data_IF_731498268954
#
_entry.id   IF_731498268954
#
_cell.length_a   1.000
_cell.length_b   1.000
_cell.length_c   1.000
_cell.angle_alpha   90.00
_cell.angle_beta   90.00
_cell.angle_gamma   90.00
#
_symmetry.space_group_name_H-M   'P 1'
#
loop_
_entity.id
_entity.type
_entity.pdbx_description
1 polymer ?
#
# COMPACT_ATOMS: atom_id res chain seq x y z
N UNK A 1 -0.08 -8.08 -17.78
CA UNK A 1 -0.12 -6.85 -19.19
C UNK A 1 0.22 -5.69 -19.36
N UNK A 2 -0.53 -4.74 -18.64
CA UNK A 2 -0.42 -3.31 -18.55
C UNK A 2 1.02 -2.91 -17.80
N UNK A 3 1.58 -3.18 -16.78
CA UNK A 3 2.62 -3.30 -16.27
C UNK A 3 4.06 -3.14 -16.93
N UNK A 4 4.13 -4.43 -17.65
CA UNK A 4 5.03 -5.08 -18.56
C UNK A 4 4.65 -3.89 -19.88
N UNK A 5 3.84 -3.47 -20.51
CA UNK A 5 3.80 -2.48 -21.56
C UNK A 5 3.98 -1.56 -21.25
N UNK A 6 3.69 -0.47 -19.97
CA UNK A 6 3.91 0.97 -19.02
C UNK A 6 5.96 0.77 -19.36
N UNK A 7 6.31 -0.36 -19.03
CA UNK A 7 7.84 -0.51 -18.55
C UNK A 7 8.85 -0.51 -19.34
N UNK A 8 8.16 -1.26 -20.88
CA UNK A 8 8.41 -0.99 -22.05
C UNK A 8 8.80 -0.20 -22.85
N UNK A 9 7.51 0.83 -22.52
CA UNK A 9 7.46 2.30 -22.92
C UNK A 9 8.50 3.05 -22.34
N UNK A 10 8.57 2.95 -21.27
CA UNK A 10 9.48 3.50 -20.37
C UNK A 10 10.86 3.55 -20.44
N UNK A 11 11.20 2.34 -21.24
CA UNK A 11 12.08 1.89 -21.35
C UNK A 11 13.49 2.81 -22.75
N UNK A 12 11.86 2.64 -23.70
CA UNK A 12 12.01 3.12 -25.39
C UNK A 12 12.51 5.01 -24.62
N UNK A 13 11.51 5.10 -23.89
CA UNK A 13 11.58 6.78 -23.51
C UNK A 13 13.10 7.29 -22.65
N UNK A 14 13.02 7.20 -22.07
CA UNK A 14 14.81 6.88 -21.67
C UNK A 14 16.26 6.62 -21.82
N UNK A 15 15.77 5.68 -22.77
CA UNK A 15 16.87 4.85 -23.70
C UNK A 15 16.94 6.22 -25.19
N UNK A 16 16.08 6.26 -25.62
CA UNK A 16 16.06 7.49 -26.49
C UNK A 16 16.75 8.56 -26.04
N UNK A 17 16.49 9.24 -24.70
CA UNK A 17 17.21 10.21 -24.37
C UNK A 17 18.52 10.20 -23.95
N UNK A 18 18.90 8.88 -23.29
CA UNK A 18 20.55 8.49 -22.84
C UNK A 18 21.08 8.39 -23.74
N UNK A 19 20.69 7.98 -25.22
CA UNK A 19 21.57 8.12 -26.46
C UNK A 19 21.56 9.33 -26.73
N UNK A 20 20.72 10.17 -27.24
CA UNK A 20 20.56 11.76 -27.28
C UNK A 20 21.54 12.51 -26.83
N UNK A 21 21.24 12.40 -25.59
CA UNK A 21 22.26 13.17 -24.77
C UNK A 21 23.62 13.04 -23.83
N UNK A 22 23.85 11.42 -23.75
CA UNK A 22 24.76 10.97 -23.28
C UNK A 22 25.64 10.48 -23.97
N UNK A 23 25.06 9.48 -24.48
CA UNK A 23 26.28 9.16 -26.12
C UNK A 23 26.69 10.25 -27.05
N UNK A 24 25.68 10.95 -27.31
CA UNK A 24 26.33 12.12 -28.54
C UNK A 24 27.31 13.19 -27.53
N UNK A 25 27.43 13.25 -26.32
CA UNK A 25 28.87 14.14 -25.44
C UNK A 25 30.14 13.22 -25.63
N UNK A 26 30.39 11.77 -25.94
CA UNK A 26 31.40 11.20 -26.00
C UNK A 26 32.36 11.34 -26.97
N UNK A 27 32.14 12.44 -27.94
CA UNK A 27 32.63 12.73 -29.00
C UNK A 27 34.13 14.13 -28.54
N UNK A 28 33.71 14.68 -27.76
CA UNK A 28 34.53 15.78 -27.13
C UNK A 28 34.36 16.02 -25.70
N UNK A 29 35.51 16.40 -24.88
CA UNK A 29 35.67 16.35 -23.43
C UNK A 29 34.50 17.20 -22.53
N UNK A 30 33.44 16.64 -22.44
CA UNK A 30 32.38 17.48 -21.23
C UNK A 30 31.87 15.84 -20.41
N UNK A 31 32.09 15.65 -18.96
CA UNK A 31 31.29 14.68 -18.15
C UNK A 31 30.28 14.54 -18.67
N UNK A 32 29.63 13.47 -18.84
CA UNK A 32 28.47 13.39 -18.63
C UNK A 32 28.05 12.45 -17.93
N UNK A 33 27.79 13.26 -16.55
CA UNK A 33 27.41 12.87 -15.12
C UNK A 33 26.55 11.49 -14.56
N UNK A 34 26.38 10.60 -16.05
CA UNK A 34 25.62 9.62 -15.42
C UNK A 34 26.25 8.49 -16.40
N UNK A 35 25.75 7.30 -15.30
CA UNK A 35 26.65 5.78 -15.38
C UNK A 35 26.14 5.05 -16.43
N UNK A 36 24.72 5.22 -16.01
CA UNK A 36 23.81 4.02 -16.35
C UNK A 36 22.45 4.72 -16.82
N UNK A 37 20.93 3.66 -17.66
CA UNK A 37 19.76 4.11 -17.95
C UNK A 37 19.41 4.08 -16.20
N UNK A 38 19.15 3.20 -15.05
CA UNK A 38 18.59 3.28 -14.10
C UNK A 38 19.06 4.82 -12.92
N UNK A 39 20.68 5.54 -13.19
CA UNK A 39 20.77 6.47 -12.86
C UNK A 39 20.32 7.69 -13.04
N UNK A 40 19.90 7.69 -14.20
CA UNK A 40 19.41 8.54 -15.39
C UNK A 40 17.87 8.73 -15.03
N UNK A 41 17.08 7.54 -15.00
CA UNK A 41 15.61 7.59 -14.17
C UNK A 41 15.55 7.84 -12.55
N UNK A 42 16.35 7.66 -11.78
CA UNK A 42 17.14 7.74 -10.47
C UNK A 42 16.94 9.08 -10.17
N UNK A 43 17.80 9.96 -11.05
CA UNK A 43 17.86 11.21 -11.32
C UNK A 43 16.91 11.84 -11.27
N UNK A 44 16.19 11.60 -12.60
CA UNK A 44 15.01 12.39 -13.03
C UNK A 44 13.85 12.35 -11.96
N UNK A 45 13.35 10.95 -11.36
CA UNK A 45 12.53 11.14 -9.97
C UNK A 45 12.92 12.13 -9.30
N UNK A 46 13.98 11.97 -8.81
CA UNK A 46 14.61 13.00 -7.71
C UNK A 46 14.37 14.67 -7.95
N UNK A 47 14.75 14.77 -9.47
CA UNK A 47 14.11 16.02 -9.69
C UNK A 47 12.80 16.46 -10.14
N UNK A 48 11.96 15.89 -10.41
CA UNK A 48 10.75 15.78 -10.58
C UNK A 48 9.49 15.39 -9.34
N UNK A 49 10.03 14.67 -8.63
CA UNK A 49 8.97 14.16 -7.60
C UNK A 49 8.32 15.25 -7.03
N UNK A 50 8.97 16.43 -6.54
CA UNK A 50 7.88 17.73 -6.19
C UNK A 50 6.57 17.86 -6.92
N UNK A 51 6.76 18.04 -8.35
CA UNK A 51 5.57 18.25 -9.05
C UNK A 51 4.87 17.26 -9.44
N UNK A 52 5.29 15.76 -8.91
CA UNK A 52 4.00 14.65 -9.37
C UNK A 52 3.30 14.72 -8.00
N UNK A 53 4.08 14.89 -6.74
CA UNK A 53 3.56 15.56 -5.98
C UNK A 53 2.58 16.21 -5.38
N UNK A 54 2.71 17.58 -5.91
CA UNK A 54 1.77 18.61 -6.14
C UNK A 54 0.78 18.05 -7.36
N UNK A 55 0.89 17.26 -8.11
CA UNK A 55 -0.04 17.05 -9.45
C UNK A 55 -0.69 15.97 -8.59
N UNK A 56 -0.56 15.11 -7.69
CA UNK A 56 -1.13 14.33 -6.68
C UNK A 56 -2.12 14.71 -5.84
N UNK A 57 -1.47 15.86 -5.07
CA UNK A 57 -2.55 16.39 -4.38
C UNK A 57 -3.58 17.29 -4.86
N UNK A 58 -3.42 17.98 -5.75
CA UNK A 58 -4.70 18.03 -6.62
C UNK A 58 -5.62 17.36 -7.19
N UNK A 59 -5.43 16.31 -7.81
CA UNK A 59 -6.02 14.91 -8.10
C UNK A 59 -6.86 14.69 -7.00
N UNK A 60 -6.20 14.64 -5.47
CA UNK A 60 -7.17 14.29 -4.47
C UNK A 60 -7.58 15.17 -3.70
N UNK A 61 -8.04 16.67 -4.30
CA UNK A 61 -8.45 17.88 -3.90
C UNK A 61 -8.06 18.27 -2.53
N UNK A 62 -6.37 17.86 -2.40
CA UNK A 62 -6.19 18.30 -1.50
C UNK A 62 -5.53 19.96 -1.69
N UNK A 63 -6.21 20.90 -1.61
CA UNK A 63 -5.86 22.16 -2.39
C UNK A 63 -5.70 23.12 -1.22
N UNK A 64 -5.50 22.59 0.17
CA UNK A 64 -5.73 23.61 1.30
C UNK A 64 -5.20 22.57 2.23
N UNK A 65 -4.61 23.40 3.25
CA UNK A 65 -4.46 23.23 4.64
C UNK A 65 -4.97 21.94 5.62
N UNK A 66 -5.02 20.63 4.68
CA UNK A 66 -6.29 19.26 4.86
C UNK A 66 -4.89 18.14 5.87
N UNK A 67 -3.65 18.80 5.67
CA UNK A 67 -2.77 17.72 6.32
C UNK A 67 -2.35 18.35 7.41
N UNK A 68 -2.90 18.64 7.85
CA UNK A 68 -2.60 19.10 9.95
C UNK A 68 -3.40 18.00 10.44
N UNK A 69 -2.11 16.41 10.81
CA UNK A 69 -2.39 15.79 11.76
C UNK A 69 -1.21 16.45 12.59
N UNK A 70 -1.97 17.58 13.29
CA UNK A 70 -0.76 17.79 14.84
C UNK A 70 0.60 18.04 14.82
N UNK A 71 0.45 19.23 14.62
CA UNK A 71 2.24 19.77 14.84
C UNK A 71 2.63 20.50 13.65
N UNK A 72 2.88 21.65 13.05
CA UNK A 72 4.02 22.02 12.36
C UNK A 72 3.04 22.09 10.28
N UNK A 73 3.76 23.10 10.23
CA UNK A 73 3.21 23.05 8.44
C UNK A 73 3.78 22.06 7.66
N UNK A 74 3.50 20.62 7.88
CA UNK A 74 3.96 19.79 7.38
C UNK A 74 3.24 19.54 5.65
N UNK A 75 2.13 20.54 5.41
CA UNK A 75 1.76 20.42 3.83
C UNK A 75 2.30 20.37 3.13
N UNK A 76 3.49 20.94 3.23
CA UNK A 76 4.41 20.86 1.82
C UNK A 76 5.39 19.57 1.92
N UNK A 77 5.64 18.72 2.89
CA UNK A 77 6.56 18.20 2.73
C UNK A 77 6.05 16.91 2.24
N UNK A 78 7.20 16.55 0.91
CA UNK A 78 6.79 15.66 -0.03
C UNK A 78 7.35 14.36 0.90
N UNK A 79 6.77 13.31 0.81
CA UNK A 79 7.19 12.14 1.58
C UNK A 79 8.23 11.38 1.36
N UNK A 80 9.26 11.44 2.25
CA UNK A 80 10.30 10.32 2.27
C UNK A 80 9.78 8.62 1.60
N UNK A 81 8.97 8.68 1.79
CA UNK A 81 8.46 7.01 1.45
C UNK A 81 8.77 5.81 0.44
N UNK A 82 9.75 7.13 -0.84
CA UNK A 82 10.17 6.51 -2.00
C UNK A 82 11.40 5.85 -1.90
N UNK A 83 12.14 6.36 -0.99
CA UNK A 83 13.53 5.57 -0.44
C UNK A 83 13.35 4.44 0.60
N UNK A 84 12.18 3.95 0.68
CA UNK A 84 11.78 2.89 1.91
C UNK A 84 11.67 1.78 0.59
N UNK A 85 12.39 0.64 0.53
CA UNK A 85 12.24 -0.49 -0.27
C UNK A 85 10.61 -0.63 -0.48
N UNK A 86 10.40 -0.89 -1.70
CA UNK A 86 8.53 -1.16 -2.48
C UNK A 86 8.38 -2.33 -1.15
N UNK A 87 9.13 -3.46 -1.02
CA UNK A 87 8.78 -4.44 -0.55
C UNK A 87 8.03 -4.30 1.39
N UNK A 88 8.50 -2.88 1.86
CA UNK A 88 8.56 -2.92 3.30
C UNK A 88 7.26 -1.97 3.23
N UNK A 89 7.33 -0.82 1.93
CA UNK A 89 6.12 -0.25 2.21
C UNK A 89 4.64 -1.02 1.97
N UNK A 90 4.50 -2.04 1.09
CA UNK A 90 4.03 -3.21 0.81
C UNK A 90 3.43 -3.73 2.43
N UNK A 91 4.60 -4.26 3.11
CA UNK A 91 4.43 -5.02 4.27
C UNK A 91 3.71 -4.20 5.15
N UNK A 92 4.02 -2.73 5.31
CA UNK A 92 3.21 -1.56 6.27
C UNK A 92 2.01 -1.68 5.91
N UNK A 93 1.39 -1.62 4.35
CA UNK A 93 0.09 -1.15 4.24
C UNK A 93 -0.59 -2.55 4.11
N UNK A 94 0.27 -3.85 3.90
CA UNK A 94 -0.30 -5.03 4.91
C UNK A 94 -0.82 -5.09 5.97
N UNK A 95 0.02 -4.78 7.36
CA UNK A 95 -0.21 -4.38 8.09
C UNK A 95 -1.62 -3.71 8.81
N UNK A 96 -1.34 -2.81 8.51
CA UNK A 96 -2.43 -1.41 8.66
C UNK A 96 -3.92 -2.36 8.07
N UNK A 97 -3.93 -2.81 6.67
CA UNK A 97 -5.11 -2.92 6.04
C UNK A 97 -5.69 -4.01 6.93
N UNK A 98 -4.63 -5.10 7.56
CA UNK A 98 -5.01 -6.19 7.85
C UNK A 98 -5.67 -5.99 9.57
N UNK A 99 -4.97 -5.07 10.37
CA UNK A 99 -5.47 -4.61 11.66
C UNK A 99 -6.77 -3.93 11.77
N UNK A 100 -6.78 -2.98 10.85
CA UNK A 100 -8.36 -2.59 10.67
C UNK A 100 -9.25 -3.83 10.31
N UNK A 101 -9.01 -4.68 9.38
CA UNK A 101 -10.15 -5.53 9.02
C UNK A 101 -10.39 -6.57 10.35
N UNK A 102 -9.30 -7.11 10.97
CA UNK A 102 -9.34 -7.65 12.37
C UNK A 102 -9.94 -6.47 13.32
N UNK A 103 -9.92 -5.39 13.76
CA UNK A 103 -10.89 -4.98 14.25
C UNK A 103 -12.24 -4.73 14.27
N UNK A 104 -12.52 -4.94 12.93
CA UNK A 104 -14.13 -4.69 12.57
C UNK A 104 -14.50 -6.39 12.65
N UNK A 105 -13.71 -7.46 12.42
CA UNK A 105 -14.21 -8.36 12.64
C UNK A 105 -14.12 -9.30 14.09
N UNK A 106 -13.23 -8.57 15.06
CA UNK A 106 -13.54 -9.22 16.11
C UNK A 106 -14.87 -8.51 16.85
N UNK A 107 -15.34 -7.17 16.59
CA UNK A 107 -16.33 -6.22 16.97
C UNK A 107 -17.71 -7.20 17.39
N UNK A 108 -18.60 -8.17 16.66
CA UNK A 108 -19.16 -8.47 16.72
C UNK A 108 -18.87 -9.93 17.64
N UNK A 109 -17.74 -10.66 17.93
CA UNK A 109 -17.62 -11.34 18.36
C UNK A 109 -17.68 -11.28 20.30
N UNK A 110 -16.78 -9.96 20.26
CA UNK A 110 -16.88 -9.11 21.20
C UNK A 110 -18.01 -8.95 22.13
N UNK A 111 -19.19 -8.48 21.14
CA UNK A 111 -20.50 -7.96 21.26
C UNK A 111 -21.19 -9.25 21.66
N UNK A 112 -21.37 -10.23 21.08
CA UNK A 112 -22.10 -11.29 21.24
C UNK A 112 -21.20 -12.70 22.37
N UNK A 113 -20.61 -12.28 22.34
CA UNK A 113 -19.55 -13.75 23.47
C UNK A 113 -19.73 -12.82 24.42
N UNK A 114 -19.68 -11.58 24.80
CA UNK A 114 -19.66 -10.60 26.41
C UNK A 114 -21.10 -11.03 26.62
N UNK A 115 -22.08 -11.13 26.33
CA UNK A 115 -23.48 -11.49 26.67
C UNK A 115 -23.65 -12.58 27.39
N UNK A 116 -22.31 -13.64 27.16
CA UNK A 116 -22.88 -15.15 27.85
C UNK A 116 -21.95 -14.48 29.06
N UNK A 117 -21.14 -13.58 29.15
CA UNK A 117 -20.22 -13.52 30.70
C UNK A 117 -21.12 -12.90 31.95
N UNK A 118 -21.96 -12.22 31.21
CA UNK A 118 -23.17 -11.32 31.59
C UNK A 118 -24.48 -12.07 32.43
N UNK A 119 -24.34 -13.08 31.29
CA UNK A 119 -25.32 -14.18 32.08
C UNK A 119 -25.16 -15.28 32.90
N UNK A 120 -23.70 -15.08 33.88
CA UNK A 120 -23.81 -15.40 34.83
C UNK A 120 -22.70 -16.86 34.44
N UNK A 121 -21.62 -16.40 33.45
CA UNK A 121 -20.86 -17.05 32.67
C UNK A 121 -21.29 -18.88 32.81
N UNK A 122 -22.16 -18.95 32.44
CA UNK A 122 -22.84 -20.36 32.04
C UNK A 122 -23.24 -19.87 30.41
N UNK A 123 -22.40 -20.31 29.96
CA UNK A 123 -22.34 -19.92 28.14
C UNK A 123 -23.96 -21.15 27.27
N UNK A 124 -24.82 -20.53 27.85
CA UNK A 124 -25.85 -21.69 27.69
C UNK A 124 -26.86 -20.63 26.68
N UNK A 125 -27.66 -21.80 26.38
CA UNK A 125 -28.72 -21.28 25.10
C UNK A 125 -28.28 -20.24 24.48
N UNK A 126 -28.99 -19.03 23.72
CA UNK A 126 -29.17 -18.54 22.69
C UNK A 126 -28.00 -17.56 22.42
N UNK A 127 -27.25 -17.09 23.78
CA UNK A 127 -26.29 -16.58 24.04
C UNK A 127 -24.74 -17.31 23.12
N UNK A 128 -25.01 -18.57 23.50
CA UNK A 128 -23.76 -20.02 23.00
C UNK A 128 -23.92 -20.09 21.47
N UNK A 129 -24.91 -20.22 20.80
CA UNK A 129 -25.39 -20.38 19.97
C UNK A 129 -24.89 -18.87 18.92
N UNK A 130 -24.96 -17.71 19.16
CA UNK A 130 -24.33 -16.34 18.78
C UNK A 130 -23.60 -16.42 18.82
N UNK A 131 -22.79 -16.58 20.03
CA UNK A 131 -21.25 -16.81 20.32
C UNK A 131 -20.28 -17.24 19.28
N UNK A 132 -21.01 -18.11 19.15
CA UNK A 132 -19.91 -19.69 18.07
C UNK A 132 -20.81 -19.37 17.26
N UNK A 133 -21.22 -18.81 15.91
CA UNK A 133 -21.57 -18.09 15.19
C UNK A 133 -20.69 -17.16 14.63
N UNK A 134 -20.46 -16.13 15.66
CA UNK A 134 -19.45 -14.86 15.56
C UNK A 134 -18.00 -15.44 15.84
N UNK A 135 -17.78 -16.54 16.35
CA UNK A 135 -16.73 -17.10 16.13
C UNK A 135 -15.99 -17.96 15.22
N UNK A 136 -16.92 -18.81 14.49
CA UNK A 136 -16.69 -19.18 13.17
C UNK A 136 -16.45 -18.38 12.25
N UNK A 137 -17.46 -17.09 12.41
CA UNK A 137 -17.06 -16.06 11.31
C UNK A 137 -15.55 -15.28 10.94
N UNK A 138 -15.02 -15.19 12.17
CA UNK A 138 -14.12 -14.68 12.64
C UNK A 138 -12.90 -15.54 12.25
N UNK A 139 -13.10 -16.73 12.74
CA UNK A 139 -11.95 -17.96 12.46
C UNK A 139 -12.09 -18.19 11.31
N UNK A 140 -12.92 -18.17 9.97
CA UNK A 140 -12.75 -18.03 8.73
C UNK A 140 -12.32 -17.17 8.02
N UNK A 141 -12.24 -16.38 8.97
CA UNK A 141 -11.60 -15.01 8.52
C UNK A 141 -10.07 -14.59 8.51
N UNK A 142 -9.72 -15.25 10.05
CA UNK A 142 -8.18 -15.43 10.06
C UNK A 142 -7.73 -16.75 9.30
N UNK A 143 -8.46 -17.90 9.16
CA UNK A 143 -8.11 -19.33 8.20
C UNK A 143 -8.24 -18.59 6.62
N UNK A 144 -8.45 -17.62 6.56
CA UNK A 144 -8.66 -17.33 4.61
C UNK A 144 -9.42 -18.41 3.77
N UNK A 145 -10.09 -19.53 4.76
CA UNK A 145 -11.21 -20.30 4.00
C UNK A 145 -12.28 -19.24 3.23
N UNK A 146 -12.21 -18.46 2.21
CA UNK A 146 -13.36 -18.31 1.35
C UNK A 146 -12.93 -18.19 -0.28
N UNK A 147 -13.31 -18.63 -1.02
CA UNK A 147 -12.84 -18.84 -2.44
C UNK A 147 -12.18 -18.19 -2.95
N UNK A 148 -10.92 -18.81 -3.22
CA UNK A 148 -9.64 -18.47 -4.08
C UNK A 148 -8.59 -19.22 -4.09
N UNK A 149 -7.99 -20.01 -4.87
CA UNK A 149 -6.91 -21.16 -4.26
C UNK A 149 -5.49 -20.36 -4.13
N UNK A 150 -4.83 -21.45 -2.74
CA UNK A 150 -3.13 -21.06 -2.73
C UNK A 150 -3.17 -20.61 -1.75
N UNK A 151 -2.63 -21.45 -0.31
CA UNK A 151 -1.74 -20.84 0.73
C UNK A 151 -1.58 -19.63 1.15
N UNK A 152 -2.26 -18.89 2.07
CA UNK A 152 -1.76 -17.82 2.77
C UNK A 152 -3.14 -17.49 3.46
N UNK A 153 -3.02 -17.19 4.78
CA UNK A 153 -4.62 -16.25 5.54
C UNK A 153 -4.48 -15.07 4.86
N UNK A 154 -5.69 -15.36 4.24
CA UNK A 154 -6.19 -14.30 3.12
C UNK A 154 -7.19 -13.53 4.12
N UNK A 155 -6.56 -12.99 5.12
CA UNK A 155 -7.34 -11.83 6.16
C UNK A 155 -8.26 -10.98 5.06
N UNK A 156 -8.18 -11.21 3.86
CA UNK A 156 -8.23 -9.92 2.77
C UNK A 156 -8.90 -11.27 1.21
N UNK A 157 -10.25 -11.61 1.56
CA UNK A 157 -10.90 -11.71 0.37
C UNK A 157 -11.44 -10.41 0.05
N UNK A 158 -10.81 -9.72 -0.99
CA UNK A 158 -11.03 -8.41 -1.34
C UNK A 158 -9.86 -7.41 -1.40
N UNK A 159 -8.96 -6.99 -0.17
CA UNK A 159 -7.91 -6.25 -0.80
C UNK A 159 -7.40 -6.18 -2.11
N UNK A 160 -6.75 -5.18 -2.71
CA UNK A 160 -5.81 -4.73 -3.44
C UNK A 160 -5.30 -5.57 -3.50
N UNK A 161 -3.78 -6.13 -2.12
CA UNK A 161 -3.12 -7.02 -1.85
C UNK A 161 -3.45 -8.33 -2.67
N UNK A 162 -4.41 -9.06 -2.88
CA UNK A 162 -4.88 -10.01 -3.69
C UNK A 162 -4.64 -9.95 -4.73
N UNK A 163 -4.24 -8.97 -5.64
CA UNK A 163 -4.31 -8.84 -6.76
C UNK A 163 -3.05 -8.29 -7.51
N UNK A 164 -2.02 -7.79 -6.36
CA UNK A 164 -1.19 -7.08 -6.85
C UNK A 164 0.10 -8.20 -7.07
#
# INVERSE_FOLDING_TARGET
DFTKDLELNLQKIFGKLFRKYIKKNNTAEQDTSYSSLDELRESWWNTNKKYIWIAMKHGAGMDGTTCSSGSGDSSNDIPTTDFIPQYLRFLQEWVENFCEQRQAKVKPVIENCNSCKESGGTCNGECKTKCKVACDAYKKFIDGTGSGGGSRPTGIAGSPWSKR
#
